data_IF_206294634346
#
_entry.id   IF_206294634346
#
_cell.length_a   1.000
_cell.length_b   1.000
_cell.length_c   1.000
_cell.angle_alpha   90.00
_cell.angle_beta   90.00
_cell.angle_gamma   90.00
#
_symmetry.space_group_name_H-M   'P 1'
#
loop_
_entity.id
_entity.type
_entity.pdbx_description
1 polymer ?
#
# COMPACT_ATOMS: atom_id res chain seq x y z
N UNK A 1 -3.22 -1.03 11.51
CA UNK A 1 -3.03 -2.46 12.08
C UNK A 1 -3.87 -2.46 13.00
N UNK A 2 -4.34 -3.81 13.48
CA UNK A 2 -5.27 -4.00 14.10
C UNK A 2 -4.37 -4.10 15.83
N UNK A 3 -3.08 -4.44 15.95
CA UNK A 3 -1.83 -4.39 16.38
C UNK A 3 -0.23 -4.42 15.97
N UNK A 4 0.54 -4.47 16.32
CA UNK A 4 1.71 -4.34 16.30
C UNK A 4 2.42 -5.25 17.61
N UNK A 5 3.66 -6.04 16.68
CA UNK A 5 4.41 -6.61 17.83
C UNK A 5 5.77 -6.35 17.85
N UNK A 6 6.11 -6.48 19.35
CA UNK A 6 7.40 -5.41 19.49
C UNK A 6 7.96 -6.66 20.45
N UNK A 7 9.30 -6.66 20.49
CA UNK A 7 10.40 -7.76 20.47
C UNK A 7 11.44 -6.93 21.73
N UNK A 8 11.83 -7.30 22.62
CA UNK A 8 12.81 -6.67 23.62
C UNK A 8 13.81 -7.23 23.29
N UNK A 9 15.10 -6.56 22.65
CA UNK A 9 16.95 -6.97 22.99
C UNK A 9 17.57 -6.44 24.16
N UNK A 10 18.89 -7.46 24.02
CA UNK A 10 19.21 -7.67 25.52
C UNK A 10 20.74 -7.00 24.95
N UNK A 11 21.18 -6.01 25.14
CA UNK A 11 22.89 -5.79 24.61
C UNK A 11 22.65 -6.16 22.92
N UNK A 12 21.91 -5.83 22.15
CA UNK A 12 21.24 -5.97 20.77
C UNK A 12 20.63 -7.43 20.68
N UNK A 13 20.89 -8.48 21.36
CA UNK A 13 20.22 -10.10 21.30
C UNK A 13 19.18 -10.14 21.75
N UNK A 14 18.30 -10.83 21.10
CA UNK A 14 16.86 -11.26 20.93
C UNK A 14 16.56 -11.93 22.56
N UNK A 15 15.99 -11.16 23.68
CA UNK A 15 15.54 -12.09 24.66
C UNK A 15 14.62 -12.85 24.88
N UNK A 16 13.63 -13.20 23.29
CA UNK A 16 12.65 -13.74 23.70
C UNK A 16 11.30 -13.47 24.17
N UNK A 17 11.29 -12.19 24.56
CA UNK A 17 10.09 -11.50 25.40
C UNK A 17 9.46 -10.43 24.21
N UNK A 18 8.19 -10.95 23.75
CA UNK A 18 7.37 -9.68 22.86
C UNK A 18 6.08 -9.24 23.63
N UNK A 19 5.73 -7.77 23.68
CA UNK A 19 4.63 -7.45 23.66
C UNK A 19 3.81 -6.82 22.71
N UNK A 20 2.33 -7.14 22.17
CA UNK A 20 1.23 -6.80 21.21
C UNK A 20 0.79 -5.25 21.72
N UNK A 21 1.05 -4.48 21.32
CA UNK A 21 0.50 -3.28 21.64
C UNK A 21 -0.67 -3.08 20.62
N UNK A 22 -1.95 -2.10 20.90
CA UNK A 22 -2.86 -2.50 19.85
C UNK A 22 -3.53 -1.69 21.33
N UNK A 23 -5.48 -1.44 20.58
CA UNK A 23 -5.93 -0.75 21.17
C UNK A 23 -6.67 -1.28 22.21
N UNK A 24 -7.14 -2.89 22.67
CA UNK A 24 -7.36 -2.94 23.73
C UNK A 24 -6.34 -2.59 25.28
N UNK A 25 -5.02 -2.03 24.81
CA UNK A 25 -4.02 -1.96 26.23
C UNK A 25 -3.98 -0.30 25.97
N UNK A 26 -4.23 0.00 24.75
CA UNK A 26 -3.83 2.06 24.89
C UNK A 26 -2.57 2.12 23.89
N UNK A 27 -2.63 1.22 23.05
CA UNK A 27 -1.05 1.00 22.58
C UNK A 27 0.25 1.25 23.33
N UNK A 28 0.02 0.63 24.66
CA UNK A 28 1.24 0.27 25.73
C UNK A 28 1.39 -0.80 26.35
N UNK A 29 2.47 -0.53 26.82
CA UNK A 29 3.20 -1.99 27.70
C UNK A 29 4.29 -1.99 28.49
N UNK A 30 4.91 -2.89 29.19
CA UNK A 30 5.87 -2.69 29.89
C UNK A 30 6.31 -4.18 30.11
N UNK A 31 7.91 -4.45 29.80
CA UNK A 31 8.56 -5.60 30.10
C UNK A 31 8.54 -5.64 30.83
N UNK A 32 7.88 -5.95 32.17
CA UNK A 32 8.36 -6.79 33.30
C UNK A 32 9.10 -7.58 33.71
N UNK A 33 10.21 -7.64 35.18
CA UNK A 33 11.22 -7.95 35.51
C UNK A 33 12.47 -8.33 34.82
N UNK A 34 13.05 -7.34 33.71
CA UNK A 34 14.13 -7.40 32.98
C UNK A 34 15.37 -7.20 34.40
N UNK A 35 16.30 -8.00 34.25
CA UNK A 35 17.81 -7.40 35.02
C UNK A 35 18.81 -6.19 34.71
N UNK A 36 18.66 -5.83 35.61
CA UNK A 36 19.29 -4.28 34.90
C UNK A 36 21.20 -4.32 34.59
N UNK A 37 21.60 -5.88 35.47
CA UNK A 37 22.96 -6.10 34.80
C UNK A 37 23.19 -7.29 35.09
N UNK A 38 24.49 -7.79 34.35
CA UNK A 38 24.47 -9.10 34.45
C UNK A 38 26.33 -9.08 34.49
N UNK A 39 26.51 -10.60 34.57
CA UNK A 39 28.51 -10.56 34.78
C UNK A 39 29.34 -10.04 33.87
N UNK A 40 28.55 -9.23 33.00
CA UNK A 40 29.70 -8.54 31.76
C UNK A 40 29.12 -6.52 31.88
N UNK A 41 28.07 -6.55 32.82
CA UNK A 41 27.57 -4.98 33.29
C UNK A 41 26.77 -4.81 32.92
N UNK A 42 26.54 -3.43 33.13
CA UNK A 42 25.22 -2.83 32.59
C UNK A 42 24.44 -3.45 31.46
N UNK A 43 23.53 -3.96 31.24
CA UNK A 43 22.51 -4.26 30.58
C UNK A 43 21.97 -3.31 29.48
N UNK A 44 21.78 -2.81 28.22
CA UNK A 44 21.60 -1.93 27.69
C UNK A 44 20.37 -2.52 26.68
N UNK A 45 19.06 -2.26 27.16
CA UNK A 45 17.67 -2.33 26.45
C UNK A 45 17.18 -1.55 25.22
N UNK A 46 16.77 -2.76 23.95
CA UNK A 46 16.64 -1.86 23.06
C UNK A 46 15.31 -2.44 22.56
N UNK A 47 14.64 -2.13 21.59
CA UNK A 47 13.40 -2.55 20.88
C UNK A 47 13.55 -2.86 19.86
N UNK A 48 12.49 -3.90 19.05
CA UNK A 48 12.57 -4.39 17.46
C UNK A 48 11.24 -4.49 17.06
N UNK A 49 10.30 -3.89 16.56
CA UNK A 49 9.29 -4.08 16.01
C UNK A 49 8.94 -4.97 14.64
N UNK A 50 8.25 -6.02 14.80
CA UNK A 50 7.97 -6.95 13.57
C UNK A 50 7.86 -5.95 12.66
N UNK A 51 7.78 -6.45 11.23
CA UNK A 51 8.01 -5.28 10.28
C UNK A 51 6.28 -5.34 9.65
N UNK A 52 5.46 -4.19 9.73
CA UNK A 52 4.18 -4.42 8.83
C UNK A 52 4.24 -3.66 7.53
N UNK A 53 3.74 -4.33 6.59
CA UNK A 53 3.93 -3.85 5.10
C UNK A 53 3.30 -2.23 5.06
N UNK A 54 3.97 -1.43 4.28
CA UNK A 54 3.30 -0.01 3.86
C UNK A 54 3.68 0.65 5.18
N UNK A 55 4.47 0.18 6.51
CA UNK A 55 4.80 0.89 7.61
C UNK A 55 6.18 1.13 7.44
N UNK A 56 6.87 2.71 7.63
CA UNK A 56 7.88 2.30 8.17
C UNK A 56 8.11 2.97 9.84
N UNK A 57 8.94 2.25 10.59
CA UNK A 57 8.86 2.24 12.08
C UNK A 57 9.86 3.03 12.71
N UNK A 58 9.72 3.84 13.49
CA UNK A 58 10.77 4.87 14.32
C UNK A 58 10.80 4.61 15.45
N UNK A 59 11.47 3.81 16.27
CA UNK A 59 11.74 3.90 17.58
C UNK A 59 12.90 4.72 18.50
N UNK A 60 11.77 5.67 19.31
CA UNK A 60 13.21 6.60 19.98
C UNK A 60 13.44 6.27 21.65
N UNK A 61 14.08 5.63 22.03
CA UNK A 61 14.27 5.76 23.62
C UNK A 61 14.78 6.81 24.29
N UNK A 62 14.22 7.53 25.51
CA UNK A 62 14.70 8.16 26.22
C UNK A 62 16.08 8.19 27.15
N UNK A 63 16.85 9.16 27.57
CA UNK A 63 18.03 9.09 28.07
C UNK A 63 18.67 8.38 29.06
N UNK A 64 17.48 7.81 29.97
CA UNK A 64 17.14 6.61 31.10
C UNK A 64 17.61 5.09 30.35
N UNK A 65 17.00 5.11 28.96
CA UNK A 65 16.87 3.73 28.18
C UNK A 65 15.96 3.10 28.78
N UNK A 66 14.84 3.50 29.74
CA UNK A 66 14.02 2.89 30.02
C UNK A 66 12.35 2.70 29.39
N UNK A 67 12.44 4.24 28.44
CA UNK A 67 10.55 4.28 28.13
C UNK A 67 11.15 4.08 26.39
N UNK A 68 10.53 4.01 25.78
CA UNK A 68 10.48 3.87 24.19
C UNK A 68 9.19 4.52 23.50
N UNK A 69 9.45 5.34 22.74
CA UNK A 69 8.32 5.85 21.69
C UNK A 69 8.39 4.72 19.95
N UNK A 70 7.48 4.62 19.98
CA UNK A 70 7.56 3.87 18.82
C UNK A 70 6.48 4.12 18.07
N UNK A 71 6.85 4.91 16.58
CA UNK A 71 5.82 5.32 15.31
C UNK A 71 5.80 4.52 14.51
N UNK A 72 5.11 4.52 13.41
CA UNK A 72 4.41 3.59 12.69
C UNK A 72 4.06 5.10 11.80
N UNK A 73 5.06 5.40 10.61
CA UNK A 73 4.42 5.98 9.94
C UNK A 73 4.06 5.37 8.50
N UNK A 74 2.50 5.45 7.79
CA UNK A 74 2.43 4.83 6.46
C UNK A 74 3.29 5.24 5.26
N UNK A 75 3.50 4.50 4.71
CA UNK A 75 4.35 4.81 3.16
C UNK A 75 4.65 3.14 2.87
N UNK A 76 3.47 3.38 1.99
CA UNK A 76 3.43 2.13 0.84
C UNK A 76 3.89 2.14 0.12
N UNK A 77 4.63 1.35 -0.29
CA UNK A 77 5.16 1.11 -2.02
C UNK A 77 4.38 1.68 -2.70
N UNK A 78 4.72 2.25 -3.96
CA UNK A 78 4.23 2.46 -4.85
C UNK A 78 4.40 1.89 -6.36
N UNK A 79 3.20 1.81 -6.97
CA UNK A 79 3.64 1.21 -8.77
C UNK A 79 3.08 2.32 -9.73
N UNK A 80 3.49 1.75 -10.97
CA UNK A 80 2.79 3.00 -12.24
C UNK A 80 1.84 2.05 -13.08
N UNK A 81 1.14 1.80 -13.46
CA UNK A 81 0.03 1.13 -14.33
C UNK A 81 0.08 2.16 -15.36
N UNK A 82 0.50 1.38 -16.51
CA UNK A 82 0.90 1.99 -17.97
C UNK A 82 0.08 1.15 -19.38
N UNK A 83 -0.84 1.81 -20.07
CA UNK A 83 -1.90 1.22 -21.13
C UNK A 83 -1.49 1.78 -22.33
N UNK A 84 -2.22 1.31 -23.48
CA UNK A 84 -2.38 1.68 -24.74
C UNK A 84 -3.70 1.76 -25.48
N UNK A 85 -4.16 2.58 -25.63
CA UNK A 85 -5.60 2.68 -25.93
C UNK A 85 -5.25 2.60 -28.25
N UNK A 86 -6.19 1.58 -28.19
CA UNK A 86 -6.45 1.22 -29.83
C UNK A 86 -7.65 1.47 -30.29
N UNK A 87 -8.15 2.10 -31.71
CA UNK A 87 -8.65 1.97 -31.87
C UNK A 87 -9.25 1.02 -33.15
N UNK A 88 -10.21 0.41 -33.29
CA UNK A 88 -10.12 -0.74 -34.64
C UNK A 88 -11.64 -0.97 -35.19
N UNK A 89 -11.64 -1.41 -36.56
CA UNK A 89 -12.89 -1.18 -37.10
C UNK A 89 -13.92 -2.69 -36.85
N UNK A 90 -14.86 -2.60 -37.39
CA UNK A 90 -15.72 -3.71 -37.01
C UNK A 90 -15.27 -5.40 -37.06
N UNK A 91 -13.79 -5.15 -37.66
CA UNK A 91 -13.58 -6.53 -38.26
C UNK A 91 -12.41 -6.87 -36.24
N UNK A 92 -12.44 -5.87 -35.90
CA UNK A 92 -11.59 -6.19 -34.64
C UNK A 92 -10.11 -5.64 -34.79
N UNK A 93 -9.20 -6.10 -36.36
CA UNK A 93 -7.90 -6.13 -36.40
C UNK A 93 -7.57 -4.82 -37.42
N UNK A 94 -8.83 -4.20 -38.10
CA UNK A 94 -8.18 -2.91 -39.18
C UNK A 94 -7.91 -1.83 -37.84
N UNK A 95 -7.39 -1.13 -37.97
CA UNK A 95 -6.92 -0.09 -37.28
C UNK A 95 -8.02 1.22 -37.77
N UNK A 96 -8.29 2.34 -37.46
CA UNK A 96 -9.37 3.25 -37.94
C UNK A 96 -8.16 4.31 -38.19
N UNK A 97 -8.38 4.49 -39.09
CA UNK A 97 -7.30 5.71 -40.04
C UNK A 97 -8.12 6.93 -39.83
N UNK A 98 -9.19 7.22 -39.55
CA UNK A 98 -9.91 8.60 -39.58
C UNK A 98 -9.81 9.35 -38.67
N UNK A 99 -10.90 10.30 -38.21
CA UNK A 99 -10.86 10.89 -36.60
C UNK A 99 -11.41 10.05 -35.64
N UNK A 100 -10.93 10.28 -34.65
CA UNK A 100 -11.38 9.25 -33.48
C UNK A 100 -11.88 10.31 -32.05
N UNK A 101 -12.81 10.11 -31.26
CA UNK A 101 -13.20 10.70 -30.18
C UNK A 101 -12.22 11.02 -29.38
N UNK A 102 -12.32 12.20 -28.80
CA UNK A 102 -11.32 11.80 -27.38
C UNK A 102 -12.21 10.90 -26.42
N UNK A 103 -11.35 10.31 -25.54
CA UNK A 103 -11.90 9.44 -24.59
C UNK A 103 -11.28 9.28 -23.40
N UNK A 104 -12.07 9.67 -22.44
CA UNK A 104 -11.45 9.30 -21.19
C UNK A 104 -11.25 7.91 -20.43
N UNK A 105 -9.87 7.49 -19.71
CA UNK A 105 -10.04 6.77 -18.84
C UNK A 105 -9.62 6.64 -17.28
N UNK A 106 -10.36 5.88 -16.71
CA UNK A 106 -10.43 6.26 -15.60
C UNK A 106 -9.87 4.77 -14.83
N UNK A 107 -9.00 4.99 -14.07
CA UNK A 107 -8.39 4.24 -12.94
C UNK A 107 -9.18 3.84 -11.74
N UNK A 108 -9.51 2.77 -11.58
CA UNK A 108 -10.42 2.44 -10.64
C UNK A 108 -9.91 1.59 -9.38
N UNK A 109 -10.02 1.17 -8.31
CA UNK A 109 -8.79 0.14 -7.07
C UNK A 109 -10.19 -0.50 -6.43
N UNK A 110 -9.98 -1.33 -5.98
CA UNK A 110 -10.44 -2.03 -4.56
C UNK A 110 -10.11 -2.63 -4.06
N UNK A 111 -9.81 -3.25 -2.57
CA UNK A 111 -9.37 -3.88 -1.72
C UNK A 111 -9.81 -5.74 -2.20
N UNK A 112 -9.25 -6.34 -1.70
CA UNK A 112 -9.16 -7.88 -1.86
C UNK A 112 -10.46 -7.99 -3.22
N UNK A 113 -9.83 -7.85 -4.50
CA UNK A 113 -10.73 -8.35 -5.39
C UNK A 113 -12.30 -7.98 -5.18
N UNK A 114 -12.78 -7.68 -4.77
CA UNK A 114 -13.95 -6.73 -4.42
C UNK A 114 -14.86 -5.96 -5.72
N UNK A 115 -14.55 -6.41 -6.79
CA UNK A 115 -14.87 -5.86 -8.40
C UNK A 115 -16.81 -5.91 -8.04
N UNK A 116 -16.56 -7.04 -7.61
CA UNK A 116 -18.64 -6.96 -7.38
C UNK A 116 -19.54 -6.55 -6.99
N UNK A 117 -18.92 -5.40 -6.09
CA UNK A 117 -19.27 -4.32 -5.18
C UNK A 117 -19.03 -3.41 -5.52
N UNK A 118 -19.67 -2.65 -6.37
CA UNK A 118 -19.18 -0.97 -6.50
C UNK A 118 -19.53 -0.34 -4.94
N UNK A 119 -19.66 -0.47 -4.50
CA UNK A 119 -19.38 0.58 -3.17
C UNK A 119 -18.18 0.23 -2.40
N UNK A 120 -17.29 -0.64 -3.20
CA UNK A 120 -16.07 -0.71 -2.61
C UNK A 120 -15.16 -0.46 -3.62
N UNK A 121 -15.59 0.16 -4.81
CA UNK A 121 -14.74 0.49 -5.90
C UNK A 121 -14.27 2.20 -5.65
N UNK A 122 -13.14 2.42 -5.76
CA UNK A 122 -13.24 3.82 -6.03
C UNK A 122 -12.38 4.30 -7.10
N UNK A 123 -13.39 5.19 -7.54
CA UNK A 123 -12.13 6.17 -8.99
C UNK A 123 -10.98 7.11 -8.35
N UNK A 124 -9.74 6.84 -9.06
CA UNK A 124 -8.92 6.92 -8.40
C UNK A 124 -7.99 8.01 -8.94
N UNK A 125 -7.73 8.03 -10.36
CA UNK A 125 -7.27 9.26 -11.42
C UNK A 125 -8.29 8.90 -12.82
N UNK A 126 -7.97 9.83 -13.27
CA UNK A 126 -8.34 9.81 -14.87
C UNK A 126 -7.62 10.33 -15.94
N UNK A 127 -7.62 10.06 -16.96
CA UNK A 127 -6.89 10.66 -18.13
C UNK A 127 -7.59 10.52 -19.18
N UNK A 128 -7.66 11.67 -20.05
CA UNK A 128 -7.99 11.98 -21.02
C UNK A 128 -7.42 12.22 -22.24
N UNK A 129 -7.60 11.16 -22.88
CA UNK A 129 -6.25 10.77 -24.49
C UNK A 129 -7.57 11.57 -25.95
N UNK A 130 -6.39 12.95 -26.03
CA UNK A 130 -7.30 13.36 -27.40
C UNK A 130 -6.26 13.28 -28.63
N UNK A 131 -6.59 13.84 -29.65
CA UNK A 131 -5.88 14.08 -30.92
C UNK A 131 -5.24 12.57 -31.02
N UNK A 132 -5.59 11.68 -30.87
CA UNK A 132 -5.32 10.22 -31.01
C UNK A 132 -4.16 9.74 -30.30
N UNK A 133 -4.05 10.49 -29.38
CA UNK A 133 -2.97 10.15 -28.17
C UNK A 133 -3.33 8.68 -28.04
N UNK A 134 -2.54 8.02 -27.95
CA UNK A 134 -2.50 6.50 -27.42
C UNK A 134 -1.92 5.75 -26.32
N UNK A 135 -1.01 6.27 -25.09
CA UNK A 135 -0.36 5.73 -24.52
C UNK A 135 -0.97 6.69 -23.23
N UNK A 136 -1.07 6.17 -21.87
CA UNK A 136 -1.56 6.83 -21.34
C UNK A 136 -0.84 5.98 -19.52
N UNK A 137 -0.31 6.79 -18.56
CA UNK A 137 0.26 6.20 -17.55
C UNK A 137 -0.44 6.94 -16.22
N UNK A 138 -0.48 6.25 -14.85
CA UNK A 138 -1.14 6.55 -13.69
C UNK A 138 0.40 6.16 -12.91
N UNK A 139 0.73 7.22 -12.48
CA UNK A 139 2.00 7.14 -11.39
C UNK A 139 1.57 7.17 -9.93
N UNK A 140 2.49 6.99 -9.44
CA UNK A 140 2.30 7.19 -7.72
C UNK A 140 1.29 6.04 -7.03
N UNK A 141 1.03 4.82 -7.50
CA UNK A 141 -0.35 4.25 -7.22
C UNK A 141 -0.40 3.57 -5.67
N UNK A 142 -0.44 3.94 -4.51
CA UNK A 142 -0.13 2.78 -3.64
C UNK A 142 -0.35 1.43 -3.66
N UNK A 143 0.77 0.51 -3.50
CA UNK A 143 0.07 -1.02 -3.76
C UNK A 143 -0.59 -1.67 -2.11
N UNK A 144 -0.63 -0.78 -0.83
CA UNK A 144 -1.59 -1.14 -0.36
C UNK A 144 -1.90 -0.29 0.53
N UNK A 145 -2.91 -0.32 1.41
CA UNK A 145 -4.09 0.59 1.66
C UNK A 145 -3.22 0.25 3.37
N UNK A 146 -3.61 1.49 4.52
CA UNK A 146 -3.16 1.23 5.53
C UNK A 146 -3.20 0.43 6.44
N UNK A 147 -4.51 -0.25 6.57
CA UNK A 147 -4.88 -2.03 6.57
C UNK A 147 -3.67 -3.05 6.63
N UNK A 148 -2.98 -2.54 5.55
CA UNK A 148 -1.51 -3.57 5.42
C UNK A 148 -2.22 -4.55 3.69
N UNK A 149 -3.80 -4.55 3.92
CA UNK A 149 -4.22 -5.16 2.49
C UNK A 149 -3.61 -4.55 1.37
N UNK A 150 -3.79 -5.36 -0.05
CA UNK A 150 -3.34 -5.09 -1.33
C UNK A 150 -4.42 -4.18 -1.77
N UNK A 151 -3.96 -2.98 -1.98
CA UNK A 151 -4.72 -3.14 -3.56
C UNK A 151 -5.21 -3.65 -4.93
N UNK A 152 -5.90 -3.68 -5.54
CA UNK A 152 -6.25 -4.54 -7.14
C UNK A 152 -6.61 -3.29 -7.87
N UNK A 153 -6.09 -3.01 -8.84
CA UNK A 153 -6.18 -1.81 -9.66
C UNK A 153 -6.83 -2.82 -11.15
N UNK A 154 -8.14 -1.16 -11.57
CA UNK A 154 -8.18 -1.77 -12.99
C UNK A 154 -8.85 -0.40 -13.98
N UNK A 155 -8.21 -0.39 -15.14
CA UNK A 155 -9.37 0.42 -15.94
C UNK A 155 -10.58 0.75 -16.67
N UNK A 156 -11.29 1.70 -16.38
CA UNK A 156 -12.73 2.35 -17.22
C UNK A 156 -12.91 2.68 -18.09
N UNK A 157 -13.09 2.75 -19.43
CA UNK A 157 -13.44 3.98 -20.22
C UNK A 157 -14.36 4.38 -20.19
N UNK A 158 -14.87 5.65 -20.38
CA UNK A 158 -16.06 6.08 -20.70
C UNK A 158 -17.03 5.69 -21.74
N UNK A 159 -18.02 5.82 -21.81
CA UNK A 159 -18.86 5.41 -23.05
C UNK A 159 -18.49 6.37 -24.05
N UNK A 160 -18.08 5.54 -25.26
CA UNK A 160 -18.41 6.31 -26.47
C UNK A 160 -19.35 5.72 -27.80
N UNK A 161 -20.23 6.48 -28.14
CA UNK A 161 -20.88 6.07 -29.25
C UNK A 161 -20.72 5.52 -30.75
N UNK A 162 -21.10 4.62 -30.73
CA UNK A 162 -20.74 3.56 -31.44
C UNK A 162 -19.53 2.75 -31.45
N UNK A 163 -18.84 2.46 -30.27
CA UNK A 163 -17.95 1.64 -30.23
C UNK A 163 -18.24 0.62 -28.52
N UNK A 164 -17.60 -0.50 -28.63
CA UNK A 164 -17.56 -1.23 -27.34
C UNK A 164 -16.25 -1.67 -26.73
N UNK A 165 -15.60 -0.96 -25.75
CA UNK A 165 -14.73 -1.48 -24.89
C UNK A 165 -14.22 -3.24 -25.01
N UNK A 166 -13.17 -3.09 -25.67
CA UNK A 166 -12.37 -4.29 -25.09
C UNK A 166 -11.14 -4.18 -24.28
N UNK A 167 -11.24 -4.61 -23.05
CA UNK A 167 -9.72 -4.73 -22.49
C UNK A 167 -8.94 -6.32 -22.47
N UNK A 168 -7.97 -5.96 -22.73
CA UNK A 168 -6.95 -7.00 -22.80
C UNK A 168 -6.42 -7.13 -21.45
N UNK A 169 -5.98 -8.17 -20.83
CA UNK A 169 -5.00 -7.98 -19.61
C UNK A 169 -4.08 -8.88 -20.36
N UNK A 170 -2.33 -8.34 -20.16
CA UNK A 170 -1.25 -8.73 -20.26
C UNK A 170 -0.92 -9.75 -19.40
#
# INVERSE_FOLDING_TARGET
PEGVTVKLLANGIDTGKTLILNSSNSWSGTFEKVPYVNSEGIIVYTLEEINIPGYQVGIIGDNSGENFTITNTHSPETMDIRGVKSWVDEDGESSITGSVPDITITLQRTLADNWNDETKIEDVQSVTLTNRKTDYIFENLPKTATTGEEYKYRVKEAPVNGYTPIYNED
#
